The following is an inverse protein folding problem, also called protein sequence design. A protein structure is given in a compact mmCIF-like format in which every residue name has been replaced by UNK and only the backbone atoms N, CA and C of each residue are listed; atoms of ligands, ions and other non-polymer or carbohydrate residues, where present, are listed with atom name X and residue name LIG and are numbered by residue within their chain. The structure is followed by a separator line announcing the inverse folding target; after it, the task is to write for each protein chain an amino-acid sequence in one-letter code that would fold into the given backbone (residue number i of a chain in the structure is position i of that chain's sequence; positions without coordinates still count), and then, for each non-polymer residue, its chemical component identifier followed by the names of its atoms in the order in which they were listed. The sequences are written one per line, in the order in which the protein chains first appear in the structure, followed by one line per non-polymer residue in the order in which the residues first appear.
data_IF_094561634279
#
_entry.id   IF_094561634279
#
_cell.length_a   1.000
_cell.length_b   1.000
_cell.length_c   1.000
_cell.angle_alpha   90.00
_cell.angle_beta   90.00
_cell.angle_gamma   90.00
#
_symmetry.space_group_name_H-M   'P 1'
#
loop_
_entity.id
_entity.type
_entity.pdbx_description
1 polymer ?
#
# COMPACT_ATOMS: atom_id res chain seq x y z
N UNK A 1 -3.58 1.13 -20.89
CA UNK A 1 -3.74 2.28 -19.85
C UNK A 1 -5.22 3.29 -20.27
N UNK A 2 -5.50 3.07 -21.71
CA UNK A 2 -6.62 3.99 -22.21
C UNK A 2 -7.69 3.58 -21.53
N UNK A 3 -8.55 2.10 -21.28
CA UNK A 3 -9.70 1.84 -21.19
C UNK A 3 -9.80 1.99 -19.27
N UNK A 4 -9.02 1.53 -18.10
CA UNK A 4 -8.68 2.28 -17.08
C UNK A 4 -9.26 3.71 -16.63
N UNK A 5 -8.41 4.64 -17.77
CA UNK A 5 -8.37 6.08 -17.29
C UNK A 5 -10.01 6.63 -18.24
N UNK A 6 -10.73 5.78 -18.77
CA UNK A 6 -11.90 5.67 -19.41
C UNK A 6 -12.96 5.64 -18.17
N UNK A 7 -12.84 4.29 -17.90
CA UNK A 7 -13.86 3.76 -16.46
C UNK A 7 -13.83 4.92 -15.51
N UNK A 8 -12.60 5.60 -14.76
CA UNK A 8 -12.22 6.27 -13.67
C UNK A 8 -12.98 7.55 -14.01
N UNK A 9 -12.51 7.64 -15.59
CA UNK A 9 -13.42 9.52 -16.24
C UNK A 9 -14.60 9.23 -16.13
N UNK A 10 -15.31 8.12 -16.51
CA UNK A 10 -17.07 8.12 -16.87
C UNK A 10 -17.36 7.26 -15.39
N UNK A 11 -16.68 7.29 -14.34
CA UNK A 11 -17.31 7.39 -12.51
C UNK A 11 -17.00 8.77 -12.21
N UNK A 12 -16.12 9.57 -12.32
CA UNK A 12 -15.65 10.68 -11.91
C UNK A 12 -17.20 11.76 -12.28
N UNK A 13 -17.08 11.45 -13.52
CA UNK A 13 -18.29 12.34 -14.30
C UNK A 13 -19.72 11.96 -13.87
N UNK A 14 -19.86 10.95 -13.68
CA UNK A 14 -21.39 10.36 -13.41
C UNK A 14 -21.30 10.54 -11.60
N UNK A 15 -19.93 10.78 -10.72
CA UNK A 15 -20.59 11.55 -9.31
C UNK A 15 -20.97 13.02 -9.34
N UNK A 16 -20.09 13.56 -10.02
CA UNK A 16 -20.32 15.12 -10.42
C UNK A 16 -21.84 14.98 -11.18
N UNK A 17 -22.12 14.58 -11.93
CA UNK A 17 -23.57 14.25 -12.30
C UNK A 17 -24.42 14.46 -11.39
N UNK A 18 -24.09 13.36 -10.31
CA UNK A 18 -25.25 13.02 -9.33
C UNK A 18 -25.34 14.04 -8.20
N UNK A 19 -23.79 14.74 -8.16
CA UNK A 19 -23.98 16.13 -7.37
C UNK A 19 -25.03 17.32 -7.71
N UNK A 20 -24.54 17.48 -8.96
CA UNK A 20 -25.22 18.43 -9.92
C UNK A 20 -26.99 18.13 -9.77
N UNK A 21 -27.00 17.08 -10.09
CA UNK A 21 -29.34 16.47 -10.04
C UNK A 21 -29.10 16.60 -8.99
N UNK A 22 -28.25 16.31 -7.98
CA UNK A 22 -29.46 16.55 -6.55
C UNK A 22 -29.47 18.14 -5.94
N UNK A 23 -28.49 18.75 -6.15
CA UNK A 23 -28.24 20.08 -6.02
C UNK A 23 -29.67 20.91 -6.81
N UNK A 24 -29.86 20.49 -8.22
CA UNK A 24 -30.95 20.80 -8.85
C UNK A 24 -32.26 20.35 -8.09
N UNK A 25 -32.53 19.38 -7.81
CA UNK A 25 -33.79 18.83 -7.22
C UNK A 25 -33.80 19.22 -5.61
N UNK A 26 -32.73 20.08 -4.79
CA UNK A 26 -32.74 20.73 -3.65
C UNK A 26 -33.10 22.25 -4.12
N UNK A 27 -32.80 22.55 -4.84
CA UNK A 27 -33.52 23.71 -5.83
C UNK A 27 -34.64 24.06 -6.14
N UNK A 28 -35.20 23.51 -6.39
CA UNK A 28 -36.38 23.26 -7.40
C UNK A 28 -37.47 22.72 -5.74
N UNK A 29 -37.06 21.98 -4.51
CA UNK A 29 -38.02 21.65 -3.71
C UNK A 29 -37.98 23.11 -2.47
N UNK A 30 -36.63 23.81 -2.38
CA UNK A 30 -36.84 25.27 -1.81
C UNK A 30 -37.52 26.49 -2.89
N UNK A 31 -37.99 26.16 -4.56
CA UNK A 31 -38.73 27.21 -4.44
C UNK A 31 -40.30 26.98 -4.75
N UNK A 32 -40.53 25.52 -4.66
CA UNK A 32 -41.60 24.96 -4.47
C UNK A 32 -42.86 25.84 -3.73
N UNK A 33 -43.90 25.81 -4.28
CA UNK A 33 -44.87 26.34 -3.12
C UNK A 33 -45.62 25.37 -2.07
N UNK A 34 -45.18 24.07 -1.99
CA UNK A 34 -45.24 23.45 -1.10
C UNK A 34 -45.55 23.68 0.74
N UNK A 35 -46.33 22.92 1.28
CA UNK A 35 -46.13 23.07 2.81
C UNK A 35 -45.10 22.84 3.47
N UNK A 36 -44.36 22.88 4.59
CA UNK A 36 -43.01 23.41 5.27
C UNK A 36 -42.39 22.13 5.39
N UNK A 37 -43.88 21.19 5.77
CA UNK A 37 -43.51 19.52 6.37
C UNK A 37 -43.30 18.53 4.99
N UNK A 38 -43.76 19.05 4.30
CA UNK A 38 -43.51 18.26 3.00
C UNK A 38 -42.24 18.26 2.22
N UNK A 39 -41.90 19.66 2.23
CA UNK A 39 -40.45 20.32 1.71
C UNK A 39 -39.35 19.60 2.67
N UNK A 40 -39.88 19.76 4.26
CA UNK A 40 -38.86 18.89 4.60
C UNK A 40 -38.80 17.25 4.86
N UNK A 41 -39.89 15.86 4.43
CA UNK A 41 -39.82 15.42 4.22
C UNK A 41 -39.00 14.88 2.82
N UNK A 42 -39.29 15.53 2.24
CA UNK A 42 -38.55 15.40 0.71
C UNK A 42 -36.95 15.67 1.00
N UNK A 43 -36.87 16.79 1.49
CA UNK A 43 -34.97 17.12 1.36
C UNK A 43 -34.31 15.78 2.23
N UNK A 44 -35.37 15.24 3.15
CA UNK A 44 -34.63 14.03 4.17
C UNK A 44 -34.05 12.71 3.13
N UNK A 45 -35.36 12.93 2.41
CA UNK A 45 -35.35 11.51 1.13
C UNK A 45 -34.30 11.62 0.46
N UNK A 46 -33.77 13.35 0.07
CA UNK A 46 -32.79 13.79 -1.16
C UNK A 46 -31.65 13.16 -0.77
N UNK A 47 -31.68 14.05 1.00
CA UNK A 47 -30.11 13.48 1.74
C UNK A 47 -29.86 12.20 2.15
N UNK A 48 -30.80 11.28 2.28
CA UNK A 48 -30.83 9.84 2.34
C UNK A 48 -30.39 8.90 1.02
N UNK A 49 -30.62 9.46 0.19
CA UNK A 49 -30.46 9.11 -1.34
C UNK A 49 -29.48 9.53 -2.03
N UNK A 50 -28.31 11.13 -1.70
CA UNK A 50 -26.98 11.35 -2.24
C UNK A 50 -26.41 10.73 -0.64
N UNK A 51 -26.62 10.28 0.34
CA UNK A 51 -25.92 9.07 1.27
C UNK A 51 -25.93 8.01 0.78
N UNK A 52 -26.62 7.48 0.43
CA UNK A 52 -26.49 6.23 -0.71
C UNK A 52 -25.63 5.95 -1.88
N UNK A 53 -25.54 7.29 -2.48
CA UNK A 53 -25.01 7.31 -4.08
C UNK A 53 -23.20 7.92 -3.82
N UNK A 54 -23.42 8.36 -2.29
CA UNK A 54 -21.86 8.70 -1.71
C UNK A 54 -21.02 7.16 -1.44
N UNK A 55 -21.69 6.61 -0.39
CA UNK A 55 -21.14 4.99 -0.05
C UNK A 55 -20.93 4.14 -1.66
N UNK A 56 -21.78 4.58 -2.64
CA UNK A 56 -21.75 3.81 -3.58
C UNK A 56 -20.38 4.07 -4.86
N UNK A 57 -19.84 5.50 -4.83
CA UNK A 57 -19.61 5.71 -5.97
C UNK A 57 -17.88 5.75 -5.08
N UNK A 58 -18.06 6.34 -3.89
CA UNK A 58 -16.73 6.25 -2.62
C UNK A 58 -15.73 5.21 -3.50
N UNK A 59 -15.95 3.88 -2.82
CA UNK A 59 -14.57 2.76 -3.36
C UNK A 59 -14.72 2.39 -3.95
N UNK A 60 -15.65 2.68 -5.48
CA UNK A 60 -15.32 2.39 -6.65
C UNK A 60 -14.20 3.46 -7.42
N UNK A 61 -14.48 4.61 -6.94
CA UNK A 61 -13.57 5.85 -7.58
C UNK A 61 -11.89 5.20 -6.88
N UNK A 62 -12.13 4.84 -6.11
CA UNK A 62 -10.77 4.60 -5.35
C UNK A 62 -10.19 3.51 -5.69
N UNK A 63 -11.25 2.54 -5.83
CA UNK A 63 -10.01 0.90 -6.76
C UNK A 63 -9.83 1.56 -7.80
N UNK A 64 -10.66 1.81 -8.92
CA UNK A 64 -10.10 2.42 -10.48
C UNK A 64 -8.70 3.75 -10.10
N UNK A 65 -8.96 4.68 -9.44
CA UNK A 65 -7.57 4.98 -8.85
C UNK A 65 -6.25 4.51 -8.12
N UNK A 66 -6.36 3.55 -7.81
CA UNK A 66 -5.77 2.53 -6.94
C UNK A 66 -5.03 1.57 -8.12
N UNK A 67 -5.66 1.25 -8.82
CA UNK A 67 -5.42 0.32 -10.13
C UNK A 67 -4.72 1.53 -11.46
N UNK A 68 -5.35 2.54 -11.81
CA UNK A 68 -4.43 3.38 -12.65
C UNK A 68 -2.72 3.54 -12.02
N UNK A 69 -2.52 3.71 -11.13
CA UNK A 69 -1.54 4.02 -10.23
C UNK A 69 -0.14 2.83 -10.11
N UNK A 70 -0.98 2.03 -10.14
CA UNK A 70 -0.28 0.41 -10.52
C UNK A 70 -0.05 -0.24 -11.65
N UNK A 71 -0.78 0.39 -12.51
CA UNK A 71 -0.37 0.28 -14.09
C UNK A 71 0.33 1.45 -14.15
N UNK A 72 0.48 2.79 -14.00
CA UNK A 72 1.60 3.50 -14.34
C UNK A 72 2.65 2.99 -13.59
N UNK A 73 3.03 2.59 -12.44
CA UNK A 73 4.17 1.74 -12.19
C UNK A 73 4.52 0.51 -12.92
N UNK A 74 3.63 -0.21 -13.98
CA UNK A 74 3.91 -1.51 -14.92
C UNK A 74 4.81 -0.50 -15.63
N UNK A 75 4.01 0.55 -16.52
CA UNK A 75 4.30 0.97 -17.72
C UNK A 75 5.93 1.36 -17.97
N UNK A 76 6.68 1.85 -16.65
CA UNK A 76 7.82 2.39 -16.46
C UNK A 76 8.64 1.64 -15.42
N UNK A 77 9.00 0.31 -15.91
CA UNK A 77 10.02 -0.68 -14.30
C UNK A 77 10.92 -0.20 -14.40
N UNK A 78 11.78 -0.35 -13.56
CA UNK A 78 13.58 -0.30 -13.57
C UNK A 78 13.65 -1.22 -13.36
N UNK A 79 14.67 -1.50 -13.49
CA UNK A 79 15.53 -2.54 -13.77
C UNK A 79 15.81 -2.83 -12.74
N UNK A 80 16.30 -4.60 -12.54
CA UNK A 80 16.32 -5.19 -11.58
C UNK A 80 17.75 -4.38 -10.76
N UNK A 81 18.05 -4.30 -9.48
CA UNK A 81 19.32 -3.60 -8.99
C UNK A 81 20.42 -4.80 -8.30
N UNK A 82 21.81 -5.03 -9.03
CA UNK A 82 22.40 -5.48 -8.22
C UNK A 82 22.86 -4.91 -6.71
N UNK A 83 22.65 -5.64 -5.79
CA UNK A 83 23.08 -5.84 -4.47
C UNK A 83 24.51 -5.75 -4.43
N UNK A 84 24.87 -4.89 -3.69
CA UNK A 84 26.17 -5.31 -2.69
C UNK A 84 26.54 -5.91 -2.01
N UNK A 85 25.39 -6.16 -1.26
CA UNK A 85 25.30 -7.46 -0.14
C UNK A 85 24.80 -8.73 -0.49
N UNK A 86 25.23 -9.55 0.26
CA UNK A 86 24.42 -10.88 -0.34
C UNK A 86 23.24 -11.64 0.56
N UNK A 87 22.23 -10.87 0.54
CA UNK A 87 20.65 -10.88 1.31
C UNK A 87 21.11 -11.95 1.81
N UNK A 88 21.41 -13.83 1.34
CA UNK A 88 20.97 -14.64 1.98
C UNK A 88 22.00 -14.52 2.76
N UNK A 89 23.14 -13.80 3.36
CA UNK A 89 24.28 -14.01 4.35
C UNK A 89 23.69 -13.88 5.74
N UNK A 90 24.45 -14.23 6.69
CA UNK A 90 24.37 -13.64 7.85
C UNK A 90 24.87 -12.07 8.07
N UNK A 91 25.91 -11.86 7.25
CA UNK A 91 26.69 -10.36 7.41
C UNK A 91 25.64 -9.67 7.20
N UNK A 92 24.69 -9.74 6.32
CA UNK A 92 23.48 -8.80 5.88
C UNK A 92 22.63 -8.83 6.66
N UNK A 93 22.46 -9.63 7.61
CA UNK A 93 21.35 -9.86 8.80
C UNK A 93 22.25 -8.86 10.22
N UNK A 94 23.33 -8.80 10.09
CA UNK A 94 23.91 -8.39 11.06
C UNK A 94 24.07 -6.78 10.91
N UNK A 95 24.20 -6.46 9.80
CA UNK A 95 24.27 -4.63 8.77
C UNK A 95 22.40 -4.44 9.31
N UNK A 96 21.30 -5.43 8.86
CA UNK A 96 20.22 -4.73 9.38
C UNK A 96 19.72 -4.40 10.80
N UNK A 97 20.83 -5.15 12.44
CA UNK A 97 21.06 -5.28 13.24
C UNK A 97 21.84 -3.75 13.35
N UNK A 98 22.96 -3.26 12.95
CA UNK A 98 23.38 -2.37 13.13
C UNK A 98 22.82 -1.31 12.36
N UNK A 99 21.72 -1.29 11.69
CA UNK A 99 20.87 -0.18 10.78
C UNK A 99 19.45 0.02 12.11
N UNK A 100 19.97 -0.20 13.24
CA UNK A 100 18.59 -0.38 14.88
C UNK A 100 17.39 -1.28 13.91
N UNK A 101 17.36 -2.41 12.82
CA UNK A 101 16.43 -3.05 13.09
C UNK A 101 16.75 -4.30 14.11
N UNK A 102 15.36 -4.75 14.55
CA UNK A 102 15.62 -5.34 15.73
C UNK A 102 14.54 -6.69 14.99
N UNK A 103 15.60 -8.00 15.54
CA UNK A 103 15.00 -9.47 15.36
C UNK A 103 14.22 -9.77 15.93
N UNK A 104 13.31 -10.21 15.45
CA UNK A 104 11.49 -10.35 16.42
C UNK A 104 11.62 -12.10 16.06
N UNK A 105 11.77 -12.32 14.75
CA UNK A 105 11.72 -14.15 14.51
C UNK A 105 12.88 -14.84 13.78
N UNK A 106 13.50 -15.46 13.91
CA UNK A 106 13.88 -16.67 12.82
C UNK A 106 13.93 -17.77 13.01
N UNK A 107 13.40 -18.44 12.05
CA UNK A 107 13.22 -19.17 11.87
C UNK A 107 13.97 -20.34 10.70
N UNK A 108 13.77 -21.49 10.03
CA UNK A 108 13.86 -22.53 8.97
C UNK A 108 12.92 -21.40 7.94
N UNK A 109 11.76 -20.94 8.01
CA UNK A 109 10.69 -20.64 6.87
C UNK A 109 11.44 -19.37 6.52
N UNK A 110 11.34 -18.57 7.70
CA UNK A 110 11.68 -17.05 7.46
C UNK A 110 11.96 -16.06 8.90
N UNK A 111 12.79 -15.22 8.31
CA UNK A 111 13.29 -14.16 9.36
C UNK A 111 12.55 -12.97 9.53
N UNK A 112 12.40 -12.24 10.76
CA UNK A 112 11.56 -11.33 10.86
C UNK A 112 11.77 -9.72 11.47
N UNK A 113 12.47 -8.91 10.90
CA UNK A 113 13.19 -7.94 11.21
C UNK A 113 12.07 -6.60 11.76
N UNK A 114 12.20 -5.71 12.37
CA UNK A 114 11.25 -4.56 12.60
C UNK A 114 12.04 -3.57 13.45
N UNK A 115 11.34 -2.03 12.99
CA UNK A 115 11.99 -1.18 13.55
C UNK A 115 10.69 -0.09 13.82
N UNK A 116 10.86 0.72 14.74
CA UNK A 116 9.84 1.85 15.10
C UNK A 116 10.62 3.25 14.96
N UNK A 117 10.53 4.10 13.52
CA UNK A 117 10.71 5.42 13.32
C UNK A 117 9.62 6.24 13.20
N UNK A 118 9.91 7.17 13.97
CA UNK A 118 9.27 8.53 14.09
C UNK A 118 9.72 8.88 12.97
N UNK A 119 8.42 9.24 11.41
CA UNK A 119 8.68 9.43 10.66
C UNK A 119 9.80 10.70 9.97
N UNK A 120 10.53 10.33 8.78
CA UNK A 120 11.90 11.35 8.40
C UNK A 120 11.24 13.16 8.58
N UNK A 121 12.64 13.69 8.85
CA UNK A 121 12.19 15.49 8.64
C UNK A 121 11.41 15.90 7.73
N UNK A 122 11.30 15.12 6.45
CA UNK A 122 10.55 15.64 5.23
C UNK A 122 9.36 15.14 5.34
N UNK A 123 8.37 14.65 5.94
CA UNK A 123 7.17 14.93 5.85
C UNK A 123 6.08 15.66 6.67
N UNK A 124 5.32 16.26 5.89
CA UNK A 124 4.35 17.19 6.82
C UNK A 124 3.99 17.12 8.19
N UNK A 125 3.21 15.69 8.22
CA UNK A 125 3.23 14.92 9.35
C UNK A 125 3.92 14.11 9.65
N UNK A 126 4.17 13.93 11.19
CA UNK A 126 5.45 13.36 11.80
C UNK A 126 4.79 11.95 12.49
N UNK A 127 4.08 11.28 11.14
CA UNK A 127 3.00 10.07 12.18
C UNK A 127 4.13 8.99 12.36
N UNK A 128 4.34 8.25 13.59
CA UNK A 128 5.08 7.30 13.56
C UNK A 128 4.77 5.83 12.66
N UNK A 129 5.93 5.44 12.29
CA UNK A 129 5.91 4.02 11.80
C UNK A 129 6.62 2.93 12.22
N UNK A 130 5.81 1.62 12.00
CA UNK A 130 6.11 0.50 11.83
C UNK A 130 7.31 0.07 10.80
N UNK A 131 8.50 -0.31 11.02
CA UNK A 131 8.69 -1.10 9.35
C UNK A 131 8.88 -2.23 9.86
N UNK A 132 8.93 -2.84 8.70
CA UNK A 132 8.93 -4.30 9.28
C UNK A 132 9.94 -5.15 7.39
N UNK A 133 11.03 -5.62 7.98
CA UNK A 133 11.29 -6.85 6.88
C UNK A 133 11.25 -8.29 6.84
N UNK A 134 10.72 -8.71 6.13
CA UNK A 134 10.82 -10.46 5.77
C UNK A 134 11.47 -10.88 5.19
N UNK A 135 12.13 -11.70 5.48
CA UNK A 135 13.27 -12.70 4.62
C UNK A 135 12.49 -14.25 4.42
N UNK A 136 12.00 -14.29 3.04
CA UNK A 136 11.41 -16.12 3.07
C UNK A 136 12.64 -17.29 2.43
N UNK A 137 13.13 -17.42 3.69
CA UNK A 137 14.25 -18.84 3.06
C UNK A 137 13.65 -20.14 2.08
N UNK A 138 11.97 -20.17 3.23
CA UNK A 138 11.38 -21.61 2.40
C UNK A 138 11.19 -21.42 0.89
N UNK A 139 11.97 -22.81 -0.05
CA UNK A 139 11.14 -22.22 -1.42
C UNK A 139 9.58 -22.32 -1.65
N UNK A 140 8.33 -23.02 -1.12
CA UNK A 140 7.59 -23.70 -1.39
C UNK A 140 6.57 -22.07 -0.89
N UNK A 141 7.71 -21.39 0.19
CA UNK A 141 6.26 -20.27 0.94
C UNK A 141 6.23 -18.96 -0.09
N UNK A 142 5.08 -18.91 -0.02
CA UNK A 142 5.08 -17.45 -1.36
C UNK A 142 4.79 -15.86 -0.10
N UNK A 143 4.91 -15.17 -0.86
CA UNK A 143 4.41 -13.91 -0.02
C UNK A 143 3.30 -13.40 0.89
N UNK A 144 2.25 -13.95 0.42
CA UNK A 144 1.01 -14.28 1.17
C UNK A 144 0.71 -15.56 2.14
N UNK A 145 1.52 -16.33 2.35
CA UNK A 145 1.29 -17.48 3.30
C UNK A 145 1.27 -17.20 4.63
N UNK A 146 0.06 -17.98 4.93
CA UNK A 146 -0.49 -17.56 6.33
C UNK A 146 0.26 -17.16 7.64
N UNK A 147 1.74 -18.30 7.69
CA UNK A 147 2.58 -18.44 8.75
C UNK A 147 3.20 -16.77 8.79
N UNK A 148 3.58 -16.24 7.56
CA UNK A 148 3.62 -14.41 7.32
C UNK A 148 3.05 -13.32 8.31
N UNK A 149 2.05 -14.14 7.56
CA UNK A 149 0.55 -13.08 8.42
C UNK A 149 0.33 -13.20 9.65
N UNK A 150 0.51 -14.56 10.53
CA UNK A 150 0.47 -15.08 11.74
C UNK A 150 1.80 -14.21 12.33
N UNK A 151 2.91 -14.26 11.85
CA UNK A 151 3.98 -13.81 13.14
C UNK A 151 3.95 -12.33 12.68
N UNK A 152 3.46 -11.33 11.43
CA UNK A 152 3.01 -10.39 11.15
C UNK A 152 1.73 -9.96 12.82
N UNK A 153 1.22 -10.79 12.50
CA UNK A 153 0.20 -10.13 13.63
C UNK A 153 0.78 -10.34 15.16
N UNK A 154 1.21 -11.41 15.50
CA UNK A 154 2.15 -11.50 16.36
C UNK A 154 2.90 -10.38 17.09
N UNK A 155 3.68 -9.63 15.86
CA UNK A 155 4.54 -8.21 15.87
C UNK A 155 3.47 -6.96 16.30
N UNK A 156 2.30 -7.05 15.84
CA UNK A 156 1.66 -5.96 15.63
C UNK A 156 1.31 -6.05 17.49
N UNK A 157 0.80 -7.29 17.90
CA UNK A 157 0.05 -7.37 18.90
C UNK A 157 1.51 -6.88 20.49
N UNK A 158 2.74 -7.39 20.04
CA UNK A 158 3.75 -7.30 20.90
C UNK A 158 3.36 -5.72 21.38
N UNK A 159 3.96 -4.70 20.02
CA UNK A 159 3.69 -3.34 19.97
C UNK A 159 2.58 -2.85 20.73
N UNK A 160 0.97 -3.44 20.75
CA UNK A 160 -0.20 -3.02 21.61
C UNK A 160 -0.23 -3.26 22.88
N UNK A 161 0.60 -4.79 23.29
CA UNK A 161 0.96 -4.89 25.17
C UNK A 161 1.81 -3.67 25.47
N UNK A 162 2.95 -3.20 24.75
CA UNK A 162 3.79 -2.41 24.65
C UNK A 162 3.42 -0.54 24.69
N UNK A 163 1.96 -0.77 24.82
CA UNK A 163 1.57 0.81 23.87
C UNK A 163 1.93 1.48 22.97
N UNK A 164 3.13 1.14 22.45
CA UNK A 164 3.86 1.83 21.17
C UNK A 164 2.48 2.23 19.84
N UNK A 165 2.23 3.24 19.97
CA UNK A 165 1.25 3.62 18.87
C UNK A 165 1.82 3.65 17.28
N UNK A 166 1.66 2.74 16.31
CA UNK A 166 2.31 3.74 15.12
C UNK A 166 1.27 3.41 14.57
N UNK A 167 1.10 4.49 13.77
CA UNK A 167 0.09 4.71 12.36
C UNK A 167 0.63 4.23 10.82
N UNK A 168 1.43 4.44 10.32
CA UNK A 168 2.26 3.53 9.53
C UNK A 168 2.82 2.55 9.33
N UNK A 169 2.18 1.78 8.23
CA UNK A 169 3.13 0.73 8.24
C UNK A 169 3.83 0.48 6.79
N UNK A 170 5.28 -0.40 7.15
CA UNK A 170 5.60 -0.46 5.68
C UNK A 170 6.27 -2.05 6.20
N UNK A 171 5.80 -3.03 4.80
CA UNK A 171 6.47 -4.59 4.45
C UNK A 171 7.39 -4.50 3.74
N UNK A 172 8.44 -5.14 4.11
CA UNK A 172 9.15 -5.52 2.47
C UNK A 172 9.76 -6.78 2.71
N UNK A 173 9.54 -7.48 1.94
CA UNK A 173 9.11 -9.27 2.07
C UNK A 173 10.15 -9.53 0.71
N UNK A 174 11.47 -10.17 1.34
CA UNK A 174 11.91 -10.77 0.06
C UNK A 174 12.39 -12.17 0.07
N UNK A 175 12.18 -12.66 -0.87
CA UNK A 175 12.09 -13.95 -1.06
C UNK A 175 13.45 -14.53 -1.64
N UNK A 176 14.34 -15.49 -1.63
CA UNK A 176 15.12 -15.87 -2.10
C UNK A 176 15.00 -16.88 -3.07
N UNK A 177 15.50 -17.25 -4.34
CA UNK A 177 15.83 -18.45 -5.36
C UNK A 177 17.06 -18.24 -6.38
N UNK A 178 16.87 -18.65 -7.50
CA UNK A 178 17.75 -18.80 -8.44
C UNK A 178 17.02 -18.27 -9.75
N UNK A 179 16.81 -18.29 -10.77
CA UNK A 179 16.17 -17.37 -11.69
C UNK A 179 14.90 -17.26 -11.62
N UNK A 180 14.44 -15.73 -11.99
CA UNK A 180 13.61 -15.32 -12.14
C UNK A 180 12.19 -15.65 -13.37
N UNK A 181 11.47 -16.11 -12.66
CA UNK A 181 10.01 -16.89 -13.72
C UNK A 181 9.44 -15.67 -14.05
N UNK A 182 8.49 -15.70 -14.83
CA UNK A 182 7.25 -14.84 -15.14
C UNK A 182 5.87 -14.60 -13.99
N UNK A 183 6.00 -16.19 -13.58
CA UNK A 183 4.81 -15.81 -12.48
C UNK A 183 5.44 -15.16 -11.13
N UNK A 184 6.88 -15.65 -10.88
CA UNK A 184 7.49 -15.26 -9.82
C UNK A 184 7.80 -13.54 -10.04
N UNK A 185 7.57 -13.31 -11.34
CA UNK A 185 8.01 -11.65 -11.55
C UNK A 185 6.67 -11.05 -11.36
N UNK A 186 5.19 -11.17 -11.79
CA UNK A 186 3.82 -11.89 -11.17
C UNK A 186 3.24 -10.90 -9.64
N UNK A 187 4.21 -12.43 -8.96
CA UNK A 187 4.05 -11.94 -7.34
C UNK A 187 5.04 -10.86 -6.72
N UNK A 188 6.29 -10.62 -7.42
CA UNK A 188 6.89 -9.82 -7.05
C UNK A 188 6.21 -8.25 -7.42
N UNK A 189 5.87 -8.06 -8.65
CA UNK A 189 4.31 -6.77 -9.07
C UNK A 189 3.82 -6.60 -7.86
N UNK A 190 3.13 -7.13 -7.26
CA UNK A 190 1.93 -7.21 -6.11
C UNK A 190 2.27 -6.46 -5.05
N UNK A 191 2.77 -5.18 -5.07
CA UNK A 191 2.75 -4.26 -4.20
C UNK A 191 1.51 -3.64 -4.11
N UNK A 192 1.35 -3.36 -2.86
CA UNK A 192 0.68 -2.45 -1.86
C UNK A 192 1.01 -0.93 -1.29
N UNK A 193 0.10 -0.37 -1.55
CA UNK A 193 0.24 1.39 -1.29
C UNK A 193 -1.16 2.24 -1.18
N UNK A 194 -1.81 1.67 0.30
CA UNK A 194 -2.84 2.18 0.05
C UNK A 194 -3.13 2.93 1.51
N UNK A 195 -3.85 3.69 1.58
CA UNK A 195 -4.04 4.38 2.31
C UNK A 195 -5.93 4.35 3.49
N UNK A 196 -5.30 3.91 4.55
CA UNK A 196 -6.69 3.34 5.52
C UNK A 196 -7.02 4.51 6.66
N UNK A 197 -8.08 4.42 7.06
CA UNK A 197 -8.13 5.86 7.84
C UNK A 197 -6.86 6.77 8.43
N UNK A 198 -6.33 7.62 7.42
CA UNK A 198 -5.29 8.04 7.53
C UNK A 198 -3.81 7.09 7.91
N UNK A 199 -3.92 6.28 7.90
CA UNK A 199 -2.65 5.51 8.43
C UNK A 199 -2.23 4.66 6.30
N UNK A 200 -0.96 4.76 6.12
CA UNK A 200 -0.71 4.41 5.37
C UNK A 200 -0.44 3.18 5.46
N UNK A 201 -0.46 2.39 4.22
CA UNK A 201 0.05 0.72 4.20
C UNK A 201 0.83 0.43 3.08
N UNK A 202 2.38 0.35 2.87
CA UNK A 202 3.22 0.13 2.34
C UNK A 202 3.61 -2.03 1.88
N UNK A 203 3.51 -2.47 0.99
CA UNK A 203 4.02 -3.37 1.04
C UNK A 203 4.65 -3.83 -0.14
N UNK A 204 6.44 -3.92 -0.28
CA UNK A 204 6.91 -4.13 -1.28
C UNK A 204 7.24 -5.28 -1.15
N UNK A 205 7.19 -6.73 -2.45
CA UNK A 205 7.91 -7.43 -2.84
C UNK A 205 9.07 -7.57 -3.60
N UNK A 206 10.27 -8.30 -3.09
CA UNK A 206 11.39 -8.30 -3.56
C UNK A 206 11.38 -9.83 -3.52
N UNK A 207 11.91 -10.29 -5.41
CA UNK A 207 12.88 -11.19 -5.05
C UNK A 207 14.38 -11.14 -5.79
N UNK A 208 15.21 -12.07 -4.68
CA UNK A 208 16.32 -11.68 -4.67
C UNK A 208 17.35 -12.83 -5.48
N UNK A 209 17.35 -12.65 -6.46
CA UNK A 209 18.75 -14.42 -7.61
C UNK A 209 19.33 -14.40 -7.06
N UNK A 210 20.25 -15.59 -6.26
CA UNK A 210 21.33 -15.59 -5.32
C UNK A 210 22.55 -15.84 -6.09
N UNK A 211 22.22 -16.40 -7.46
CA UNK A 211 23.30 -16.39 -8.31
C UNK A 211 24.11 -15.16 -9.05
N UNK A 212 23.01 -14.29 -9.03
CA UNK A 212 23.93 -13.04 -10.08
C UNK A 212 23.24 -11.73 -9.25
N UNK A 213 23.30 -11.80 -7.71
CA UNK A 213 23.12 -11.02 -6.77
C UNK A 213 22.31 -9.84 -7.22
N UNK A 214 21.03 -10.06 -8.00
CA UNK A 214 19.86 -9.02 -8.48
C UNK A 214 18.80 -9.06 -7.61
N UNK A 215 18.13 -8.10 -6.98
CA UNK A 215 17.10 -7.85 -6.85
C UNK A 215 16.05 -7.15 -7.58
N UNK A 216 14.88 -7.93 -7.64
CA UNK A 216 13.69 -7.80 -8.43
C UNK A 216 12.76 -7.40 -7.67
N UNK A 217 12.26 -5.82 -7.68
CA UNK A 217 11.43 -5.41 -7.28
C UNK A 217 10.14 -4.60 -7.97
N UNK A 218 9.29 -4.07 -7.85
CA UNK A 218 8.43 -3.24 -8.67
C UNK A 218 8.99 -1.79 -8.17
N UNK A 219 9.45 -0.91 -8.86
CA UNK A 219 9.72 0.39 -8.76
C UNK A 219 9.76 1.34 -10.04
N UNK A 220 9.75 2.28 -9.78
CA UNK A 220 9.83 3.11 -11.11
C UNK A 220 10.66 4.56 -10.59
N UNK A 221 11.47 4.93 -11.76
CA UNK A 221 12.11 6.47 -11.45
C UNK A 221 11.19 7.42 -11.90
N UNK A 222 10.07 7.07 -12.96
CA UNK A 222 9.27 7.94 -13.72
C UNK A 222 7.86 8.30 -12.72
N UNK A 223 7.56 7.52 -12.04
CA UNK A 223 6.26 7.35 -11.14
C UNK A 223 6.53 6.96 -10.21
N UNK A 224 5.67 7.75 -8.70
CA UNK A 224 5.73 7.20 -7.99
C UNK A 224 4.51 7.32 -7.04
N UNK A 225 3.47 6.34 -6.45
CA UNK A 225 2.34 6.60 -6.44
C UNK A 225 1.93 7.30 -4.85
N UNK A 226 3.11 7.19 -3.97
CA UNK A 226 2.90 7.99 -2.84
C UNK A 226 4.05 8.81 -2.15
N UNK A 227 4.77 9.49 -1.30
CA UNK A 227 5.27 9.53 -0.53
C UNK A 227 6.11 8.52 0.24
N UNK A 228 5.37 7.65 1.35
CA UNK A 228 5.23 6.90 1.55
C UNK A 228 5.68 5.20 0.71
N UNK A 229 5.54 4.95 -0.20
CA UNK A 229 5.59 4.40 -1.21
C UNK A 229 7.47 4.94 -1.84
N UNK A 230 7.88 6.00 -2.07
CA UNK A 230 9.32 6.24 -2.04
C UNK A 230 10.17 6.28 -0.91
N UNK A 231 9.38 6.23 -0.04
CA UNK A 231 10.25 6.56 1.26
C UNK A 231 10.83 4.91 1.35
N UNK A 232 9.74 3.80 0.93
CA UNK A 232 9.76 2.77 1.50
C UNK A 232 11.22 1.99 0.09
N UNK A 233 10.75 2.29 -0.84
CA UNK A 233 11.55 2.19 -2.27
C UNK A 233 12.88 2.68 -1.95
N UNK A 234 13.50 3.98 -1.33
CA UNK A 234 14.42 4.21 -0.80
C UNK A 234 15.24 3.41 0.25
N UNK A 235 14.44 3.28 1.27
CA UNK A 235 14.80 2.55 2.66
C UNK A 235 15.50 1.36 1.84
N UNK A 236 14.52 0.98 1.30
CA UNK A 236 14.85 -0.93 0.72
C UNK A 236 16.44 -0.82 0.11
N UNK A 237 16.55 0.34 -1.09
CA UNK A 237 17.41 0.69 -1.61
C UNK A 237 18.60 0.87 -1.06
N UNK A 238 18.42 1.51 0.39
CA UNK A 238 19.76 2.22 1.30
C UNK A 238 20.03 0.69 1.95
N UNK A 239 19.46 -0.25 2.12
CA UNK A 239 20.16 -1.60 2.79
C UNK A 239 20.27 -2.73 1.98
N UNK A 240 20.33 -1.98 0.40
CA UNK A 240 20.84 -3.39 -0.41
C UNK A 240 21.89 -2.67 -1.18
N UNK A 241 21.85 -1.76 -1.27
CA UNK A 241 23.37 -0.83 -2.44
C UNK A 241 23.74 -0.05 -1.39
#
# INVERSE_FOLDING_TARGET
MNEMRKKHQRLFIGFVATILLFAVLTALVLISSWNINVKLSLFLLLLILLLIATIWFRPRLYFHAMQMSYEKLKEHPHLPITTKHDLSNRSWLTYLTKKEFKLFIENESHVVFHRYTKDPKNFVTKNPMLEIIILIREPKMDFDNLNITKTINMLEDDYRAKKIKFTNYSLIQVKYGSEITDEMQEKVNQVVFDRQNGSHIIVINGYYETDTKKLYFLHSKKYVPSLYYKYVVDLFKSLVI
#
